data_IF_208250410879
#
_entry.id   IF_208250410879
#
_cell.length_a   1.000
_cell.length_b   1.000
_cell.length_c   1.000
_cell.angle_alpha   90.00
_cell.angle_beta   90.00
_cell.angle_gamma   90.00
#
_symmetry.space_group_name_H-M   'P 1'
#
loop_
_entity.id
_entity.type
_entity.pdbx_description
1 polymer ?
#
# COMPACT_ATOMS: atom_id res chain seq x y z
N UNK A 1 -3.03 13.05 -6.68
CA UNK A 1 -4.06 14.09 -6.41
C UNK A 1 -3.82 14.66 -5.43
N UNK A 2 -3.63 15.98 -4.82
CA UNK A 2 -3.68 16.74 -3.27
C UNK A 2 -4.71 16.42 -2.35
N UNK A 3 -4.89 15.22 -2.00
CA UNK A 3 -5.80 15.13 -0.59
C UNK A 3 -6.19 15.98 0.41
N UNK A 4 -5.96 17.50 -0.46
CA UNK A 4 -6.46 18.79 0.43
C UNK A 4 -7.57 19.58 -0.05
N UNK A 5 -8.86 19.61 0.62
CA UNK A 5 -9.71 20.28 0.72
C UNK A 5 -9.43 21.88 0.46
N UNK A 6 -10.74 22.63 -0.37
CA UNK A 6 -10.67 23.91 -0.57
C UNK A 6 -10.38 25.22 0.82
N UNK A 7 -10.52 24.25 2.11
CA UNK A 7 -10.73 24.48 3.49
C UNK A 7 -9.69 23.95 4.17
N UNK A 8 -8.57 23.16 3.68
CA UNK A 8 -7.48 23.10 4.45
C UNK A 8 -7.14 21.52 5.10
N UNK A 9 -8.77 21.08 5.16
CA UNK A 9 -8.82 19.97 6.30
C UNK A 9 -8.31 18.47 5.10
N UNK A 10 -7.89 17.51 6.03
CA UNK A 10 -7.59 16.27 5.29
C UNK A 10 -8.88 15.57 5.07
N UNK A 11 -8.79 15.19 3.72
CA UNK A 11 -9.97 14.25 3.33
C UNK A 11 -9.85 12.91 3.79
N UNK A 12 -10.50 12.82 4.88
CA UNK A 12 -11.10 11.45 5.11
C UNK A 12 -11.55 10.65 4.39
N UNK A 13 -11.88 9.00 3.84
CA UNK A 13 -12.44 8.68 2.90
C UNK A 13 -12.92 7.06 3.29
N UNK A 14 -13.85 6.27 3.17
CA UNK A 14 -13.76 5.15 3.39
C UNK A 14 -13.24 4.47 2.31
N UNK A 15 -12.50 3.01 2.22
CA UNK A 15 -12.28 2.41 0.88
C UNK A 15 -13.68 1.70 0.96
N UNK A 16 -14.31 1.36 -0.55
CA UNK A 16 -15.38 0.68 -0.79
C UNK A 16 -15.21 -1.18 -0.92
N UNK A 17 -15.86 -1.66 -0.54
CA UNK A 17 -16.08 -3.56 -0.55
C UNK A 17 -15.41 -3.77 -1.93
N UNK A 18 -14.22 -4.50 -1.79
CA UNK A 18 -13.81 -5.48 -3.20
C UNK A 18 -12.43 -4.40 -3.57
N UNK A 19 -11.87 -3.45 -3.12
CA UNK A 19 -11.09 -2.34 -3.14
C UNK A 19 -9.98 -2.31 -2.03
N UNK A 20 -9.05 -1.89 -2.45
CA UNK A 20 -7.84 -1.74 -1.03
C UNK A 20 -7.26 0.04 -1.67
N UNK A 21 -6.59 0.55 -0.83
CA UNK A 21 -6.00 1.18 -0.05
C UNK A 21 -4.77 0.90 -0.32
N UNK A 22 -3.75 0.56 -1.16
CA UNK A 22 -1.78 0.06 -1.02
C UNK A 22 -0.98 1.63 -1.08
N UNK A 23 0.22 1.76 -0.05
CA UNK A 23 0.32 2.89 0.39
C UNK A 23 2.12 2.02 0.12
N UNK A 24 3.02 2.31 -0.59
CA UNK A 24 4.34 2.33 -0.10
C UNK A 24 5.16 2.28 0.65
N UNK A 25 6.14 1.82 1.07
CA UNK A 25 6.97 2.25 2.13
C UNK A 25 7.80 3.40 2.04
N UNK A 26 8.33 3.84 0.87
CA UNK A 26 9.04 4.80 0.47
C UNK A 26 7.91 5.88 0.05
N UNK A 27 7.09 6.98 0.74
CA UNK A 27 6.00 7.18 0.67
C UNK A 27 6.17 8.45 -0.02
N UNK A 28 7.19 9.23 -0.27
CA UNK A 28 7.49 10.11 -0.77
C UNK A 28 7.79 10.03 -2.36
N UNK A 29 7.87 8.64 -2.65
CA UNK A 29 8.88 8.51 -4.06
C UNK A 29 7.87 7.18 -4.16
N UNK A 30 6.81 7.02 -3.91
CA UNK A 30 5.76 5.76 -4.12
C UNK A 30 4.77 6.15 -5.48
N UNK A 31 4.78 5.70 -6.23
CA UNK A 31 3.22 5.94 -7.32
C UNK A 31 2.26 4.80 -6.66
N UNK A 32 1.56 5.19 -5.78
CA UNK A 32 0.43 4.33 -5.29
C UNK A 32 -0.94 4.83 -5.29
N UNK A 33 -1.83 4.33 -4.11
CA UNK A 33 -3.11 5.11 -4.13
C UNK A 33 -2.58 6.53 -3.89
N UNK A 34 -2.58 6.73 -3.18
CA UNK A 34 -2.21 8.56 -3.10
C UNK A 34 -2.27 9.09 -4.78
N UNK A 35 -1.66 8.70 -5.83
CA UNK A 35 -1.22 9.17 -7.07
C UNK A 35 -3.05 8.65 -8.40
N UNK A 36 -3.66 6.87 -8.05
CA UNK A 36 -3.92 6.42 -8.81
C UNK A 36 -5.60 5.63 -8.36
N UNK A 37 -5.19 5.76 -6.78
CA UNK A 37 -6.66 5.76 -6.39
C UNK A 37 -6.84 4.00 -6.07
N UNK A 38 -7.99 3.60 -5.97
CA UNK A 38 -8.22 2.44 -5.74
C UNK A 38 -7.69 1.18 -6.17
N UNK A 39 -7.36 0.37 -5.71
CA UNK A 39 -6.55 -1.20 -6.06
C UNK A 39 -7.66 -2.29 -5.81
N UNK A 40 -8.30 -3.05 -7.59
CA UNK A 40 -9.44 -3.57 -7.38
C UNK A 40 -8.47 -5.40 -6.76
N UNK A 41 -9.55 -5.92 -6.07
CA UNK A 41 -9.45 -6.78 -5.29
C UNK A 41 -8.37 -8.23 -6.13
N UNK A 42 -9.41 -8.34 -7.29
CA UNK A 42 -9.06 -9.16 -8.60
C UNK A 42 -7.47 -8.89 -9.11
N UNK A 43 -6.92 -7.85 -9.06
CA UNK A 43 -5.75 -7.64 -9.05
C UNK A 43 -4.87 -8.01 -8.42
N UNK A 44 -4.97 -8.37 -7.37
CA UNK A 44 -4.01 -9.19 -6.10
C UNK A 44 -3.78 -10.45 -6.40
N UNK A 45 -2.33 -10.71 -6.73
CA UNK A 45 -2.10 -11.98 -6.66
C UNK A 45 -1.85 -12.38 -5.76
N UNK A 46 -1.41 -12.33 -4.85
CA UNK A 46 -0.84 -12.41 -3.33
C UNK A 46 -0.02 -11.68 -2.47
N UNK A 47 0.31 -12.43 -1.77
CA UNK A 47 1.31 -11.65 -0.61
C UNK A 47 2.54 -12.26 -0.48
N UNK A 48 3.80 -11.03 -0.80
CA UNK A 48 5.04 -11.48 -0.08
C UNK A 48 4.92 -11.79 1.21
N UNK A 49 5.65 -13.35 1.49
CA UNK A 49 5.76 -14.04 2.54
C UNK A 49 7.33 -14.41 3.11
N UNK A 50 8.21 -14.25 1.80
CA UNK A 50 9.64 -14.59 2.07
C UNK A 50 10.49 -13.82 1.20
N UNK A 51 11.91 -13.39 1.97
CA UNK A 51 12.80 -12.68 1.34
C UNK A 51 13.84 -13.40 1.03
N UNK A 52 14.31 -13.62 -0.47
CA UNK A 52 15.39 -14.72 -0.62
C UNK A 52 16.78 -13.79 -1.04
N UNK A 53 16.69 -12.69 -1.06
CA UNK A 53 17.67 -11.40 -1.38
C UNK A 53 17.54 -10.29 -0.27
N UNK A 54 19.23 -10.14 0.15
CA UNK A 54 20.53 -10.61 0.29
C UNK A 54 20.97 -11.69 0.88
N UNK A 55 21.24 -12.68 0.42
CA UNK A 55 21.69 -13.83 0.93
C UNK A 55 22.52 -14.07 2.04
N UNK A 56 23.47 -13.14 2.24
CA UNK A 56 24.28 -13.30 3.60
C UNK A 56 23.92 -12.83 4.61
N UNK A 57 22.69 -11.63 4.82
CA UNK A 57 22.08 -10.76 6.03
C UNK A 57 20.37 -10.91 5.99
N UNK A 58 19.74 -11.41 5.54
CA UNK A 58 18.22 -10.92 5.24
C UNK A 58 17.03 -11.86 4.66
N UNK A 59 17.76 -13.12 4.60
CA UNK A 59 16.71 -14.18 3.44
C UNK A 59 15.95 -14.48 5.01
N UNK A 60 14.60 -14.85 4.95
CA UNK A 60 13.56 -15.12 5.56
C UNK A 60 12.15 -15.07 5.56
N UNK A 61 11.59 -15.34 6.52
CA UNK A 61 10.03 -15.29 6.23
C UNK A 61 9.92 -14.09 6.50
N UNK A 62 8.85 -13.28 5.87
CA UNK A 62 8.26 -12.22 6.52
C UNK A 62 6.71 -12.13 7.36
N UNK A 63 6.76 -12.08 8.57
CA UNK A 63 5.93 -11.32 9.70
C UNK A 63 4.69 -11.34 9.16
N UNK A 64 3.50 -12.13 9.12
CA UNK A 64 2.18 -11.50 8.83
C UNK A 64 2.03 -10.54 10.04
N UNK A 65 1.33 -9.43 9.20
CA UNK A 65 0.73 -8.33 10.36
C UNK A 65 -0.73 -8.60 11.32
N UNK A 66 -0.28 -7.99 11.94
CA UNK A 66 -1.87 -8.55 12.43
C UNK A 66 -2.56 -7.17 12.15
N UNK A 67 -3.40 -7.08 11.59
CA UNK A 67 -4.59 -5.91 11.30
C UNK A 67 -5.69 -5.79 11.96
#
# INVERSE_FOLDING_TARGET
>A
MKQVNQDGNLRSFTVPPGKYWVMGDNRNNSEDSHVWGFLPQENIVGRAYFRYWPFDRRVGELSTPKY
#
